data_IF_243623047996
#
_entry.id   IF_243623047996
#
_cell.length_a   1.000
_cell.length_b   1.000
_cell.length_c   1.000
_cell.angle_alpha   90.00
_cell.angle_beta   90.00
_cell.angle_gamma   90.00
#
_symmetry.space_group_name_H-M   'P 1'
#
loop_
_entity.id
_entity.type
_entity.pdbx_description
1 polymer ?
#
# COMPACT_ATOMS: atom_id res chain seq x y z
N UNK A 1 -6.31 13.25 10.83
CA UNK A 1 -5.82 12.09 9.99
C UNK A 1 -6.79 11.17 10.25
N UNK A 2 -7.25 10.68 8.49
CA UNK A 2 -8.06 10.07 8.34
C UNK A 2 -7.52 8.61 7.91
N UNK A 3 -7.54 7.76 7.91
CA UNK A 3 -7.22 6.04 7.85
C UNK A 3 -8.38 5.24 6.46
N UNK A 4 -8.35 5.73 4.94
CA UNK A 4 -8.68 4.63 4.56
C UNK A 4 -8.23 3.38 4.41
N UNK A 5 -9.14 2.03 5.21
CA UNK A 5 -8.94 0.54 4.56
C UNK A 5 -9.59 -0.02 3.40
N UNK A 6 -9.39 -0.70 2.84
CA UNK A 6 -9.68 -2.19 2.12
C UNK A 6 -11.19 -3.27 2.87
N UNK A 7 -11.86 -1.98 3.13
CA UNK A 7 -13.06 -2.44 4.19
C UNK A 7 -14.37 -2.77 3.11
N UNK A 8 -14.99 -3.59 2.59
CA UNK A 8 -16.02 -4.30 1.93
C UNK A 8 -16.34 -4.14 0.97
N UNK A 9 -17.07 -4.85 0.38
CA UNK A 9 -17.33 -6.18 -0.89
C UNK A 9 -17.60 -5.44 -1.71
N UNK A 10 -17.70 -5.81 -3.02
CA UNK A 10 -18.09 -5.33 -4.54
C UNK A 10 -19.65 -4.12 -4.23
N UNK A 11 -19.90 -3.46 -4.61
CA UNK A 11 -21.01 -2.35 -4.68
C UNK A 11 -21.45 -2.75 -5.73
N UNK A 12 -22.64 -3.51 -6.18
CA UNK A 12 -22.98 -3.91 -7.81
C UNK A 12 -24.05 -2.70 -8.29
N UNK A 13 -23.24 -1.53 -8.72
CA UNK A 13 -24.00 -1.00 -9.98
C UNK A 13 -24.34 -1.41 -11.29
N UNK A 14 -26.09 -1.16 -11.42
CA UNK A 14 -26.61 -1.74 -12.31
C UNK A 14 -26.03 -0.90 -13.61
N UNK A 15 -24.83 -1.44 -14.31
CA UNK A 15 -24.73 -0.79 -15.69
C UNK A 15 -23.31 -2.20 -16.33
N UNK A 16 -23.61 -3.20 -16.43
CA UNK A 16 -22.43 -4.06 -17.66
C UNK A 16 -21.01 -3.78 -17.18
N UNK A 17 -20.54 -4.10 -16.03
CA UNK A 17 -19.04 -4.23 -15.71
C UNK A 17 -19.01 -4.20 -14.45
N UNK A 18 -18.18 -5.47 -14.07
CA UNK A 18 -17.61 -5.83 -12.49
C UNK A 18 -16.49 -4.64 -12.43
N UNK A 19 -16.69 -3.21 -12.11
CA UNK A 19 -15.02 -2.75 -12.25
C UNK A 19 -15.18 -2.30 -10.24
N UNK A 20 -13.96 -3.17 -9.81
CA UNK A 20 -13.47 -2.64 -8.48
C UNK A 20 -14.06 -1.65 -7.81
N UNK A 21 -14.74 -0.86 -7.29
CA UNK A 21 -14.47 0.09 -6.81
C UNK A 21 -13.81 0.29 -5.51
N UNK A 22 -12.43 -0.40 -5.57
CA UNK A 22 -10.96 -0.66 -4.64
C UNK A 22 -10.89 0.84 -4.52
N UNK A 23 -10.45 1.00 -3.36
CA UNK A 23 -9.72 2.83 -2.97
C UNK A 23 -8.73 1.63 -3.70
N UNK A 24 -7.29 2.70 -4.58
CA UNK A 24 -6.33 2.18 -5.23
C UNK A 24 -4.88 1.58 -4.36
N UNK A 25 -5.06 1.66 -3.17
CA UNK A 25 -4.58 1.26 -1.45
C UNK A 25 -4.79 0.48 -0.81
N UNK A 26 -4.79 -0.35 -0.45
CA UNK A 26 -4.86 -1.55 1.15
C UNK A 26 -5.12 -0.52 2.25
N UNK A 27 -4.09 0.43 2.16
CA UNK A 27 -4.45 1.69 3.33
C UNK A 27 -3.99 3.14 2.55
N UNK A 28 -4.60 4.27 3.08
CA UNK A 28 -4.28 5.69 2.82
C UNK A 28 -4.46 6.23 4.15
N UNK A 29 -3.21 6.39 4.43
CA UNK A 29 -3.33 7.49 5.88
C UNK A 29 -3.35 9.60 4.86
N UNK A 30 -4.37 9.86 5.49
CA UNK A 30 -4.59 11.52 4.85
C UNK A 30 -5.09 12.44 5.51
N UNK A 31 -5.41 13.83 5.04
CA UNK A 31 -5.49 14.63 5.57
C UNK A 31 -6.85 15.19 4.64
N UNK A 32 -7.85 15.26 5.48
CA UNK A 32 -9.14 15.51 4.88
C UNK A 32 -9.42 16.96 4.69
N UNK A 33 -10.26 17.57 3.66
CA UNK A 33 -10.69 18.99 4.15
C UNK A 33 -12.46 18.90 3.45
N UNK A 34 -12.99 20.10 3.75
CA UNK A 34 -14.12 20.12 3.33
C UNK A 34 -14.27 21.12 1.89
N UNK A 35 -15.32 21.09 0.87
CA UNK A 35 -15.32 21.96 0.42
C UNK A 35 -17.00 22.37 0.02
N UNK A 36 -17.62 23.61 -0.51
CA UNK A 36 -19.67 22.97 -0.39
C UNK A 36 -19.11 22.51 -2.30
N UNK A 37 -20.95 22.03 -1.91
CA UNK A 37 -21.29 21.50 -3.06
C UNK A 37 -21.83 22.70 -3.88
N UNK A 38 -21.72 21.73 -5.44
CA UNK A 38 -21.61 22.93 -6.59
C UNK A 38 -23.21 23.83 -6.49
N UNK A 39 -24.20 22.89 -5.95
CA UNK A 39 -25.81 23.05 -6.52
C UNK A 39 -26.43 23.76 -5.58
N UNK A 40 -25.97 23.55 -3.96
CA UNK A 40 -27.20 22.69 -3.00
C UNK A 40 -25.88 23.80 -1.72
N UNK A 41 -26.19 25.03 -1.91
CA UNK A 41 -25.68 26.14 -0.67
C UNK A 41 -26.16 25.72 0.39
N UNK A 42 -26.65 25.12 0.58
CA UNK A 42 -27.19 25.02 1.94
C UNK A 42 -27.16 23.11 2.81
N UNK A 43 -26.70 22.67 1.81
CA UNK A 43 -26.48 21.01 1.95
C UNK A 43 -24.93 20.80 2.90
N UNK A 44 -24.99 19.86 3.49
CA UNK A 44 -23.63 19.57 4.27
C UNK A 44 -22.37 19.66 3.08
N UNK A 45 -21.62 19.96 3.59
CA UNK A 45 -19.90 19.96 2.77
C UNK A 45 -19.39 18.65 2.35
N UNK A 46 -18.62 18.75 1.73
CA UNK A 46 -18.24 17.24 0.76
C UNK A 46 -16.94 17.53 1.21
N UNK A 47 -16.26 15.79 2.23
CA UNK A 47 -15.12 15.77 2.33
C UNK A 47 -14.48 15.33 1.15
N UNK A 48 -12.99 15.64 0.68
CA UNK A 48 -11.91 15.72 -0.16
C UNK A 48 -11.03 15.26 0.62
N UNK A 49 -9.47 14.67 -0.03
CA UNK A 49 -8.36 14.11 0.31
C UNK A 49 -7.74 15.23 -0.01
N UNK A 50 -7.29 16.17 1.26
CA UNK A 50 -6.54 17.90 0.65
C UNK A 50 -4.81 17.04 0.90
N UNK A 51 -3.97 16.17 1.54
CA UNK A 51 -2.94 15.32 1.62
C UNK A 51 -2.59 13.96 2.01
N UNK A 52 -2.00 13.13 0.95
CA UNK A 52 -1.85 12.09 1.50
C UNK A 52 -0.24 11.93 2.06
N UNK A 53 -0.64 11.56 3.25
CA UNK A 53 0.69 11.65 4.54
C UNK A 53 1.62 9.89 4.18
N UNK A 54 0.70 9.07 3.77
CA UNK A 54 1.07 7.14 4.07
C UNK A 54 0.50 6.41 3.14
N UNK A 55 0.93 6.06 2.36
CA UNK A 55 0.11 4.61 1.60
C UNK A 55 0.72 3.70 1.47
N UNK A 56 0.39 2.17 1.40
CA UNK A 56 0.38 1.03 2.05
C UNK A 56 -0.52 -0.06 0.78
N UNK A 57 0.17 -0.85 0.76
CA UNK A 57 -0.20 -2.08 -0.10
C UNK A 57 0.58 -3.08 0.33
N UNK A 58 -0.13 -4.59 0.18
CA UNK A 58 -0.14 -5.83 0.76
C UNK A 58 -0.41 -6.87 -0.43
N UNK A 59 0.67 -8.19 -0.79
CA UNK A 59 0.17 -9.21 -1.29
C UNK A 59 0.79 -10.03 -0.19
N UNK A 60 0.39 -11.47 0.18
CA UNK A 60 0.89 -12.04 0.70
C UNK A 60 0.98 -13.72 0.05
N UNK A 61 0.56 -14.02 -1.51
CA UNK A 61 0.41 -15.07 -2.04
C UNK A 61 1.97 -14.80 -2.12
N UNK A 62 3.22 -15.75 -2.19
CA UNK A 62 4.41 -16.13 -2.53
C UNK A 62 4.22 -16.05 -4.31
N UNK A 63 3.54 -15.93 -4.62
CA UNK A 63 4.03 -15.21 -6.45
C UNK A 63 4.14 -13.82 -6.77
N UNK A 64 6.02 -13.47 -7.10
CA UNK A 64 6.13 -12.38 -7.87
C UNK A 64 5.46 -11.73 -8.53
N UNK A 65 4.67 -12.13 -9.44
CA UNK A 65 4.25 -11.71 -10.45
C UNK A 65 2.66 -10.69 -9.70
N UNK A 66 2.10 -11.26 -8.72
CA UNK A 66 1.29 -10.49 -7.67
C UNK A 66 1.73 -9.64 -6.91
N UNK A 67 2.66 -9.78 -6.62
CA UNK A 67 3.85 -8.85 -5.69
C UNK A 67 3.83 -7.97 -6.88
N UNK A 68 4.22 -8.24 -7.56
CA UNK A 68 4.65 -6.61 -8.75
C UNK A 68 3.73 -6.16 -9.06
N UNK A 69 2.34 -6.50 -9.66
CA UNK A 69 1.60 -5.97 -10.01
C UNK A 69 0.79 -4.86 -8.50
N UNK A 70 0.69 -5.58 -7.68
CA UNK A 70 0.55 -4.91 -6.33
C UNK A 70 1.28 -3.44 -5.85
N UNK A 71 2.65 -4.20 -5.80
CA UNK A 71 3.83 -3.27 -5.90
C UNK A 71 3.61 -2.10 -7.01
N UNK A 72 3.32 -2.14 -8.18
CA UNK A 72 3.11 -1.05 -8.91
C UNK A 72 2.13 0.02 -9.12
N UNK A 73 1.00 -0.29 -8.22
CA UNK A 73 0.18 0.50 -7.65
C UNK A 73 0.70 1.55 -7.23
N UNK A 74 1.81 1.78 -6.04
CA UNK A 74 2.33 2.69 -5.56
C UNK A 74 3.17 3.82 -6.05
N UNK A 75 3.09 3.38 -7.44
CA UNK A 75 3.80 4.67 -8.23
C UNK A 75 2.61 5.77 -8.77
N UNK A 76 1.07 5.33 -8.69
CA UNK A 76 0.18 6.04 -8.67
C UNK A 76 0.07 7.05 -7.79
N UNK A 77 0.68 6.56 -6.81
CA UNK A 77 -0.10 7.32 -5.41
C UNK A 77 0.70 8.79 -5.43
N UNK A 78 0.93 9.57 -4.33
CA UNK A 78 1.61 10.90 -4.06
C UNK A 78 2.04 11.61 -3.02
N UNK A 79 1.73 10.06 -1.54
CA UNK A 79 2.24 10.46 -0.26
C UNK A 79 4.02 10.28 -0.60
N UNK A 80 4.38 11.08 0.48
CA UNK A 80 6.06 11.41 0.67
C UNK A 80 6.48 9.86 1.30
N UNK A 81 5.52 8.81 1.81
CA UNK A 81 6.10 7.98 2.63
C UNK A 81 5.23 6.67 1.71
N UNK A 82 6.01 5.46 1.62
CA UNK A 82 5.30 4.36 1.07
C UNK A 82 5.58 2.99 1.88
N UNK A 83 4.62 2.09 1.89
CA UNK A 83 5.03 0.91 2.30
C UNK A 83 4.36 -0.41 1.48
N UNK A 84 5.22 -1.27 0.98
CA UNK A 84 4.94 -2.70 0.78
C UNK A 84 5.26 -3.71 2.21
N UNK A 85 3.96 -4.72 1.82
CA UNK A 85 3.84 -5.93 2.82
C UNK A 85 4.26 -6.90 1.69
N UNK A 86 5.12 -7.94 1.97
CA UNK A 86 4.95 -8.94 1.45
C UNK A 86 5.58 -10.11 2.09
N UNK A 87 5.20 -11.59 1.57
CA UNK A 87 5.81 -12.76 2.48
C UNK A 87 6.95 -12.60 2.80
N UNK A 88 6.95 -13.73 3.80
CA UNK A 88 8.78 -14.06 4.21
C UNK A 88 8.84 -15.49 3.00
N UNK A 89 9.62 -15.41 2.09
CA UNK A 89 9.64 -16.15 1.51
C UNK A 89 11.26 -16.91 1.88
N UNK A 90 11.71 -17.98 1.47
CA UNK A 90 13.23 -18.56 0.66
C UNK A 90 13.86 -17.95 0.75
N UNK A 91 14.18 -17.69 -0.09
CA UNK A 91 14.68 -15.75 -1.02
C UNK A 91 14.43 -14.25 -1.03
N UNK A 92 14.87 -13.66 0.11
CA UNK A 92 13.80 -12.36 0.07
C UNK A 92 14.69 -11.90 -0.94
N UNK A 93 16.37 -11.75 -0.61
CA UNK A 93 16.78 -11.36 -1.82
C UNK A 93 16.11 -11.21 -3.04
N UNK A 94 16.01 -12.49 -3.73
CA UNK A 94 15.18 -12.53 -5.37
C UNK A 94 14.46 -11.73 -5.24
N UNK A 95 13.15 -11.73 -4.16
CA UNK A 95 11.95 -11.02 -4.01
C UNK A 95 11.73 -9.88 -4.20
N UNK A 96 13.06 -8.95 -3.42
CA UNK A 96 13.47 -7.34 -3.72
C UNK A 96 13.79 -7.15 -4.98
N UNK A 97 14.46 -8.35 -5.53
CA UNK A 97 14.71 -7.75 -6.56
C UNK A 97 13.84 -7.38 -7.56
N UNK A 98 12.75 -8.22 -7.92
CA UNK A 98 11.66 -8.03 -8.79
C UNK A 98 10.81 -6.50 -8.29
N UNK A 99 11.22 -6.15 -7.34
CA UNK A 99 10.45 -4.91 -6.59
C UNK A 99 11.13 -4.09 -6.96
N UNK A 100 12.93 -4.23 -7.23
CA UNK A 100 14.09 -3.16 -7.60
C UNK A 100 13.78 -2.68 -8.77
N UNK A 101 12.50 -3.42 -10.00
CA UNK A 101 12.59 -2.87 -11.19
C UNK A 101 11.53 -2.04 -11.67
N UNK A 102 10.92 -1.58 -9.69
CA UNK A 102 9.14 -0.53 -10.06
C UNK A 102 9.63 0.59 -9.29
N UNK A 103 10.85 -0.05 -8.15
CA UNK A 103 11.18 1.40 -6.96
C UNK A 103 11.43 2.49 -7.38
N UNK A 104 11.92 2.60 -8.15
CA UNK A 104 12.81 3.78 -9.23
C UNK A 104 11.35 4.75 -9.23
N UNK A 105 10.72 4.29 -9.67
CA UNK A 105 9.31 4.79 -10.10
C UNK A 105 8.21 5.54 -9.03
N UNK A 106 8.19 4.68 -7.91
CA UNK A 106 7.41 4.95 -7.01
C UNK A 106 7.68 6.34 -6.28
N UNK A 107 6.52 7.30 -5.81
CA UNK A 107 6.64 8.46 -6.40
C UNK A 107 6.78 8.61 -4.04
N UNK A 108 7.89 9.57 -3.62
CA UNK A 108 7.94 9.87 -2.67
C UNK A 108 9.29 10.57 -1.87
N UNK A 109 9.72 10.30 -0.80
CA UNK A 109 10.91 10.28 -0.52
C UNK A 109 11.13 9.15 0.43
N UNK A 110 10.71 7.90 0.58
CA UNK A 110 10.46 6.77 1.51
C UNK A 110 9.45 5.94 1.03
N UNK A 111 10.47 4.51 0.63
CA UNK A 111 9.95 3.79 0.53
C UNK A 111 10.28 2.33 0.81
N UNK A 112 9.11 1.69 1.91
CA UNK A 112 9.65 0.78 2.18
C UNK A 112 8.81 -0.52 2.55
N UNK A 113 9.95 -1.87 2.42
CA UNK A 113 9.40 -3.05 2.14
C UNK A 113 9.10 -4.02 3.33
N UNK A 114 8.68 -3.98 3.97
CA UNK A 114 7.95 -5.10 5.25
C UNK A 114 7.86 -6.45 4.52
N UNK A 115 8.72 -7.55 5.02
CA UNK A 115 8.19 -9.19 5.15
C UNK A 115 8.02 -9.74 6.45
N UNK A 116 6.87 -10.65 6.11
CA UNK A 116 6.37 -11.06 7.23
C UNK A 116 6.10 -12.29 6.83
N UNK A 117 5.95 -13.22 8.32
CA UNK A 117 5.88 -14.21 8.09
C UNK A 117 4.10 -14.37 7.66
N UNK A 118 3.80 -15.63 7.33
CA UNK A 118 2.56 -15.90 6.49
C UNK A 118 1.02 -15.92 7.41
N UNK A 119 0.23 -15.15 7.74
CA UNK A 119 -0.32 -15.03 8.79
C UNK A 119 -1.05 -16.15 9.28
N UNK A 120 -1.13 -17.71 8.84
CA UNK A 120 -1.55 -18.83 8.72
C UNK A 120 -0.55 -19.44 9.49
N UNK A 121 0.79 -18.84 9.65
CA UNK A 121 1.72 -19.09 10.81
C UNK A 121 1.89 -18.39 11.70
N UNK A 122 1.81 -17.34 12.03
CA UNK A 122 1.85 -16.80 13.03
C UNK A 122 2.08 -17.55 14.58
N UNK A 123 1.03 -18.24 14.87
CA UNK A 123 1.00 -19.03 16.01
C UNK A 123 1.99 -19.90 16.02
N UNK A 124 2.82 -20.88 15.11
CA UNK A 124 3.53 -21.70 15.16
C UNK A 124 5.00 -20.97 14.79
N UNK A 125 5.42 -19.70 14.59
CA UNK A 125 6.27 -19.21 13.77
C UNK A 125 6.95 -18.00 14.80
N UNK A 126 8.38 -18.32 15.49
CA UNK A 126 9.02 -17.44 15.63
C UNK A 126 9.93 -16.14 14.84
N UNK A 127 9.64 -16.69 13.42
CA UNK A 127 10.05 -15.25 12.25
C UNK A 127 9.90 -14.23 12.78
N UNK A 128 10.36 -13.22 12.89
CA UNK A 128 10.65 -11.98 12.90
C UNK A 128 10.52 -11.29 11.52
N UNK A 129 9.22 -9.75 11.49
CA UNK A 129 9.37 -9.19 10.35
C UNK A 129 10.60 -8.29 10.02
N UNK A 130 11.20 -8.17 8.86
CA UNK A 130 12.03 -7.99 8.13
C UNK A 130 11.77 -6.47 7.76
N UNK A 131 12.35 -5.50 7.84
CA UNK A 131 12.14 -3.88 7.04
C UNK A 131 12.49 -3.84 6.24
N UNK A 132 12.62 -3.60 5.12
CA UNK A 132 13.59 -2.94 4.06
C UNK A 132 13.50 -1.47 3.62
N UNK A 133 14.34 -0.71 3.59
CA UNK A 133 14.20 0.73 2.87
C UNK A 133 15.12 0.50 1.48
N UNK A 134 13.88 1.30 0.20
CA UNK A 134 14.85 1.77 -0.84
C UNK A 134 16.00 3.03 -0.76
N UNK A 135 17.07 2.63 -0.87
CA UNK A 135 17.72 3.74 -0.97
C UNK A 135 19.27 3.62 -2.01
N UNK A 136 19.65 4.58 -2.65
CA UNK A 136 20.49 4.26 -3.65
C UNK A 136 20.52 2.86 -4.73
N UNK A 137 19.21 2.96 -5.18
CA UNK A 137 19.07 2.03 -6.25
C UNK A 137 19.31 0.14 -5.48
N UNK A 138 19.33 -0.02 -4.47
CA UNK A 138 18.98 -1.11 -3.71
C UNK A 138 18.12 -0.97 -2.59
N UNK A 139 17.72 -2.30 -2.05
CA UNK A 139 17.05 -2.24 -0.86
C UNK A 139 17.93 -2.56 0.46
N UNK A 140 18.10 -1.65 1.12
CA UNK A 140 18.94 -1.57 2.74
C UNK A 140 17.81 -2.22 3.81
N UNK A 141 18.35 -3.35 4.77
CA UNK A 141 17.88 -3.50 6.25
C UNK A 141 17.57 -2.76 6.65
N UNK A 142 16.66 -2.45 7.08
CA UNK A 142 16.52 -1.40 8.79
C UNK A 142 16.13 -2.63 10.23
N UNK A 143 17.39 -2.33 10.50
CA UNK A 143 17.87 -2.95 12.24
C UNK A 143 16.78 -2.12 12.78
N UNK A 144 16.01 -2.59 13.04
CA UNK A 144 14.58 -2.28 14.64
C UNK A 144 15.68 -2.96 15.52
N UNK A 145 16.07 -2.24 16.38
CA UNK A 145 16.49 -2.51 17.64
C UNK A 145 15.24 -3.02 18.49
N UNK A 146 15.46 -4.33 18.98
CA UNK A 146 13.93 -4.97 19.44
C UNK A 146 13.94 -4.67 21.44
#
# INVERSE_FOLDING_TARGET
MCVFRKTRPAQHFSRGGSQRSEFLFDVLACVMEKCPPAVRINAAQLDFIQAPLFQMESELARDTAEAAEDFSKLVCGSAPQSLFVGPLTHNPAAFLEVLSYIAPHVPGKELYCGIIPHPKTWAASDALPRLYRWRADRWDEVLTQA
#
